data_IF_266764365654
#
_entry.id   IF_266764365654
#
_cell.length_a   1.000
_cell.length_b   1.000
_cell.length_c   1.000
_cell.angle_alpha   90.00
_cell.angle_beta   90.00
_cell.angle_gamma   90.00
#
_symmetry.space_group_name_H-M   'P 1'
#
loop_
_entity.id
_entity.type
_entity.pdbx_description
1 polymer ?
#
# COMPACT_ATOMS: atom_id res chain seq x y z
N UNK A 1 -9.68 -1.23 -12.68
CA UNK A 1 -8.05 -0.61 -12.59
C UNK A 1 -7.67 -0.71 -11.49
N UNK A 2 -6.38 -2.05 -11.21
CA UNK A 2 -5.41 -1.94 -9.85
C UNK A 2 -4.29 -0.93 -9.29
N UNK A 3 -4.73 -0.15 -8.18
CA UNK A 3 -3.41 0.89 -8.38
C UNK A 3 -2.49 0.23 -6.72
N UNK A 4 -1.24 0.02 -6.80
CA UNK A 4 -1.01 -0.45 -5.67
C UNK A 4 -0.13 0.80 -5.22
N UNK A 5 -0.57 1.47 -3.89
CA UNK A 5 0.01 2.08 -3.46
C UNK A 5 0.77 1.38 -2.04
N UNK A 6 2.29 2.29 -2.14
CA UNK A 6 3.54 1.52 -1.40
C UNK A 6 3.20 2.39 0.00
N UNK A 7 3.11 1.85 0.69
CA UNK A 7 2.98 2.56 2.20
C UNK A 7 1.46 3.40 2.47
N UNK A 8 1.39 3.65 3.60
CA UNK A 8 -0.01 4.49 3.97
C UNK A 8 0.41 6.03 4.26
N UNK A 9 1.81 6.78 4.05
CA UNK A 9 2.17 7.71 4.68
C UNK A 9 3.16 8.21 4.03
N UNK A 10 3.76 9.19 3.07
CA UNK A 10 4.71 9.89 2.80
C UNK A 10 6.00 9.31 3.55
N UNK A 11 6.15 9.14 4.48
CA UNK A 11 7.79 8.34 5.23
C UNK A 11 7.50 6.83 4.65
N UNK A 12 6.40 6.65 5.22
CA UNK A 12 6.41 5.07 4.78
C UNK A 12 6.96 4.50 3.10
N UNK A 13 6.20 5.41 2.25
CA UNK A 13 6.48 5.42 0.65
C UNK A 13 7.96 5.45 0.51
N UNK A 14 8.47 6.67 1.30
CA UNK A 14 10.02 6.97 0.72
C UNK A 14 10.75 5.83 1.46
N UNK A 15 10.78 5.14 2.63
CA UNK A 15 11.06 4.01 3.37
C UNK A 15 11.15 2.89 1.87
N UNK A 16 9.80 2.87 1.73
CA UNK A 16 9.84 1.27 1.00
C UNK A 16 10.39 1.36 -0.53
N UNK A 17 10.18 2.70 -1.48
CA UNK A 17 10.90 3.17 -2.49
C UNK A 17 12.17 3.91 -2.26
N UNK A 18 12.73 4.40 -1.82
CA UNK A 18 13.88 5.03 -2.00
C UNK A 18 13.95 6.40 -2.70
N UNK A 19 11.96 7.03 -3.05
CA UNK A 19 11.67 8.18 -3.51
C UNK A 19 11.10 9.26 -2.59
N UNK A 20 11.36 10.42 -3.24
CA UNK A 20 10.76 11.31 -2.09
C UNK A 20 9.95 11.30 -1.29
N UNK A 21 9.30 11.60 -0.72
CA UNK A 21 8.07 11.52 0.20
C UNK A 21 6.66 12.58 -0.78
N UNK A 22 7.13 13.31 -1.23
CA UNK A 22 6.48 14.16 -2.28
C UNK A 22 5.97 13.33 -3.10
N UNK A 23 6.12 12.78 -3.72
CA UNK A 23 5.98 11.78 -4.74
C UNK A 23 4.74 10.38 -4.08
N UNK A 24 4.74 10.55 -3.43
CA UNK A 24 3.70 9.68 -2.20
C UNK A 24 1.96 10.29 -3.16
N UNK A 25 2.16 11.61 -3.12
CA UNK A 25 1.01 12.41 -3.71
C UNK A 25 0.56 11.95 -5.12
N UNK A 26 1.56 11.24 -6.01
CA UNK A 26 1.04 10.83 -7.06
C UNK A 26 1.04 9.68 -6.96
N UNK A 27 0.48 8.48 -6.36
CA UNK A 27 -0.19 7.53 -5.90
C UNK A 27 -1.38 7.93 -6.08
N UNK A 28 -1.80 9.13 -5.29
CA UNK A 28 -3.36 9.66 -5.02
C UNK A 28 -4.10 10.02 -5.80
N UNK A 29 -2.63 11.21 -6.79
CA UNK A 29 -3.43 11.30 -8.04
C UNK A 29 -3.78 10.69 -9.18
N UNK A 30 -3.27 9.47 -9.31
CA UNK A 30 -3.64 8.49 -10.17
C UNK A 30 -4.49 7.82 -10.16
N UNK A 31 -5.09 7.76 -8.98
CA UNK A 31 -6.37 7.17 -8.17
C UNK A 31 -7.38 8.35 -8.71
N UNK A 32 -7.10 9.60 -8.37
CA UNK A 32 -8.27 10.88 -8.67
C UNK A 32 -8.41 11.03 -9.99
N UNK A 33 -7.66 11.00 -10.94
CA UNK A 33 -7.40 11.13 -12.70
C UNK A 33 -7.86 9.50 -13.19
N UNK A 34 -8.05 8.38 -12.80
CA UNK A 34 -8.44 7.28 -13.07
C UNK A 34 -10.15 7.60 -13.02
N UNK A 35 -10.90 8.30 -11.85
CA UNK A 35 -11.56 7.90 -11.55
C UNK A 35 -12.49 9.55 -12.46
N UNK A 36 -11.69 10.78 -12.52
CA UNK A 36 -12.41 11.55 -13.05
C UNK A 36 -12.80 11.25 -14.91
N UNK A 37 -12.10 10.41 -15.02
CA UNK A 37 -11.56 9.84 -16.59
C UNK A 37 -12.89 9.11 -16.15
N UNK A 38 -13.73 8.50 -15.27
CA UNK A 38 -14.74 7.34 -15.46
C UNK A 38 -14.43 6.14 -15.58
N UNK A 39 -13.00 5.93 -15.12
CA UNK A 39 -12.55 4.84 -15.16
C UNK A 39 -12.21 4.20 -13.88
N UNK A 40 -12.74 2.72 -13.60
CA UNK A 40 -13.22 2.21 -12.09
C UNK A 40 -11.72 1.53 -11.72
N UNK A 41 -11.43 2.33 -10.60
CA UNK A 41 -10.53 1.64 -9.77
C UNK A 41 -10.56 1.51 -8.31
N UNK A 42 -9.07 1.09 -8.07
CA UNK A 42 -9.67 0.79 -6.15
C UNK A 42 -7.67 0.89 -5.93
N UNK A 43 -7.38 1.35 -4.50
CA UNK A 43 -6.17 1.08 -4.23
C UNK A 43 -6.44 -0.65 -3.62
N UNK A 44 -4.65 -1.00 -3.92
CA UNK A 44 -4.23 -1.90 -3.27
C UNK A 44 -3.29 -1.72 -2.32
N UNK A 45 -3.23 -1.67 -1.26
CA UNK A 45 -2.07 -1.22 -0.50
C UNK A 45 -1.50 -2.01 0.34
N UNK A 46 -0.03 -1.91 0.52
CA UNK A 46 1.27 -3.18 1.23
C UNK A 46 1.07 -2.30 2.40
N UNK A 47 0.23 -3.04 3.49
CA UNK A 47 -0.26 -2.70 5.14
C UNK A 47 0.89 -3.75 6.02
N UNK A 48 1.68 -4.55 5.23
CA UNK A 48 3.39 -5.17 6.37
C UNK A 48 4.18 -4.00 6.65
N UNK A 49 4.09 -2.97 6.28
CA UNK A 49 5.08 -1.76 7.01
C UNK A 49 3.86 -0.59 7.99
N UNK A 50 2.49 -0.86 7.52
CA UNK A 50 1.87 0.63 8.08
C UNK A 50 1.68 0.35 9.72
N UNK A 51 1.44 1.42 10.28
CA UNK A 51 0.87 1.42 11.33
C UNK A 51 -0.89 1.45 11.29
N UNK A 52 -1.60 0.95 12.49
CA UNK A 52 -2.91 1.15 12.66
C UNK A 52 -3.36 2.90 12.22
N UNK A 53 -2.28 3.71 13.00
CA UNK A 53 -2.72 5.42 12.30
C UNK A 53 -1.88 5.74 11.30
N UNK A 54 -0.78 4.64 10.98
CA UNK A 54 -1.01 5.08 9.00
C UNK A 54 -1.86 5.10 8.42
N UNK A 55 -2.56 3.73 8.43
CA UNK A 55 -4.02 3.21 7.83
C UNK A 55 -5.04 4.41 7.57
N UNK A 56 -5.18 4.60 8.68
CA UNK A 56 -6.21 5.69 9.56
C UNK A 56 -5.82 7.10 8.52
N UNK A 57 -4.85 7.37 8.28
CA UNK A 57 -4.23 8.58 7.68
C UNK A 57 -4.33 8.08 5.91
N UNK A 58 -4.18 7.27 5.78
CA UNK A 58 -4.53 6.83 4.12
C UNK A 58 -5.93 6.91 3.69
N UNK A 59 -7.22 6.15 5.01
CA UNK A 59 -8.09 6.29 4.80
C UNK A 59 -8.98 7.51 4.64
N UNK A 60 -8.54 8.59 5.42
CA UNK A 60 -8.83 9.56 4.94
C UNK A 60 -8.57 10.18 4.34
N UNK A 61 -7.48 10.41 3.57
CA UNK A 61 -6.65 10.97 2.43
C UNK A 61 -7.58 9.86 0.92
N UNK A 62 -8.37 9.21 1.00
CA UNK A 62 -8.64 8.28 -0.25
C UNK A 62 -10.08 8.59 0.12
N UNK A 63 -10.82 8.97 1.39
CA UNK A 63 -11.58 9.64 1.36
C UNK A 63 -12.22 10.89 0.93
N UNK A 64 -11.29 11.76 0.96
CA UNK A 64 -11.27 13.05 0.20
C UNK A 64 -11.45 12.96 -1.17
N UNK A 65 -11.03 12.01 -1.93
CA UNK A 65 -11.04 11.92 -2.98
C UNK A 65 -12.30 11.46 -3.65
N UNK A 66 -12.88 9.71 -2.78
CA UNK A 66 -14.15 9.63 -3.31
C UNK A 66 -14.35 8.42 -1.75
N UNK A 67 -15.61 8.10 -2.11
CA UNK A 67 -15.39 7.06 -1.11
C UNK A 67 -15.53 5.76 -0.86
N UNK A 68 -15.35 5.57 -2.69
CA UNK A 68 -15.81 4.78 -3.43
C UNK A 68 -13.97 3.78 -2.80
N UNK A 69 -13.11 4.80 -3.15
CA UNK A 69 -11.61 4.36 -2.90
C UNK A 69 -11.42 3.57 -1.55
N UNK A 70 -12.26 3.74 -0.37
CA UNK A 70 -12.34 3.30 0.49
C UNK A 70 -12.92 2.08 0.86
N UNK A 71 -13.97 1.72 -0.33
CA UNK A 71 -15.22 0.80 -0.26
C UNK A 71 -14.16 -0.20 -1.08
N UNK A 72 -14.00 -0.35 -2.13
CA UNK A 72 -12.95 -1.11 -2.74
C UNK A 72 -11.79 -1.33 -2.00
N UNK A 73 -10.94 -0.69 -1.04
CA UNK A 73 -9.58 -0.98 -1.07
C UNK A 73 -9.34 -2.31 -0.60
N UNK A 74 -8.48 -2.51 -1.39
CA UNK A 74 -7.64 -3.98 -1.05
C UNK A 74 -6.27 -3.84 -0.30
N UNK A 75 -6.04 -4.94 0.68
CA UNK A 75 -4.89 -5.09 1.80
C UNK A 75 -3.86 -5.80 0.77
N UNK A 76 -3.04 -5.37 1.10
CA UNK A 76 -1.40 -6.39 0.93
C UNK A 76 -0.53 -6.76 1.42
N UNK A 77 -0.12 -7.87 1.37
CA UNK A 77 0.75 -8.46 2.68
C UNK A 77 2.30 -8.91 2.08
N UNK A 78 3.27 -8.78 2.50
CA UNK A 78 4.50 -9.42 2.34
C UNK A 78 4.56 -10.58 2.55
N UNK A 79 5.20 -11.55 1.58
CA UNK A 79 5.59 -13.12 1.43
C UNK A 79 6.46 -13.38 1.94
N UNK A 80 6.90 -14.22 2.62
CA UNK A 80 8.45 -14.26 3.47
C UNK A 80 9.49 -15.13 2.51
N UNK A 81 9.13 -15.04 1.45
CA UNK A 81 9.96 -15.81 0.34
C UNK A 81 11.58 -15.50 0.68
N UNK A 82 12.40 -16.24 0.83
CA UNK A 82 13.79 -15.81 1.38
C UNK A 82 14.82 -14.49 0.76
N UNK A 83 14.21 -14.82 -0.41
CA UNK A 83 15.27 -13.53 -1.22
C UNK A 83 14.33 -11.88 -1.06
N UNK A 84 12.86 -12.23 -0.84
CA UNK A 84 12.60 -10.53 -0.65
C UNK A 84 12.68 -10.55 0.81
N UNK A 85 13.04 -11.24 2.09
CA UNK A 85 13.64 -11.22 3.25
C UNK A 85 14.68 -10.48 3.54
N UNK A 86 15.87 -11.16 2.57
CA UNK A 86 16.77 -10.76 1.97
C UNK A 86 16.84 -9.28 1.42
N UNK A 87 16.39 -9.10 0.91
CA UNK A 87 16.30 -7.76 0.67
C UNK A 87 15.60 -6.62 1.49
N UNK A 88 14.65 -7.09 2.18
CA UNK A 88 14.11 -6.27 3.18
C UNK A 88 15.37 -5.25 4.40
N UNK A 89 16.27 -7.16 4.71
CA UNK A 89 17.15 -6.94 5.94
C UNK A 89 17.99 -5.62 4.96
N UNK A 90 18.69 -6.18 3.80
CA UNK A 90 19.51 -5.81 3.44
C UNK A 90 18.94 -3.76 3.22
N UNK A 91 17.47 -3.67 3.46
CA UNK A 91 17.05 -1.87 3.48
C UNK A 91 17.09 -1.49 4.44
N UNK A 92 17.19 -2.52 5.62
CA UNK A 92 16.91 -1.98 6.97
C UNK A 92 15.36 -1.73 7.02
N UNK A 93 14.62 -2.37 6.46
CA UNK A 93 13.52 -2.48 6.58
C UNK A 93 13.03 -4.07 7.49
N UNK A 94 11.97 -3.64 8.31
CA UNK A 94 11.39 -5.07 8.76
C UNK A 94 9.84 -4.61 8.65
N UNK A 95 9.01 -5.73 8.15
CA UNK A 95 7.68 -6.26 8.23
C UNK A 95 6.99 -6.20 9.54
N UNK A 96 5.71 -5.56 9.82
CA UNK A 96 5.46 -5.57 10.80
C UNK A 96 4.27 -6.53 11.15
N UNK A 97 3.59 -7.00 9.82
CA UNK A 97 2.74 -8.35 9.62
C UNK A 97 3.62 -8.87 8.37
N UNK A 98 3.90 -10.10 8.13
CA UNK A 98 4.20 -10.77 7.21
C UNK A 98 3.71 -12.18 6.83
N UNK A 99 3.74 -12.79 6.17
CA UNK A 99 3.21 -14.45 6.11
C UNK A 99 4.26 -15.33 4.92
N UNK A 100 4.27 -16.38 5.99
CA UNK A 100 5.18 -17.51 5.10
C UNK A 100 4.23 -17.68 3.44
N UNK A 101 5.05 -18.45 2.70
CA UNK A 101 4.67 -18.80 1.56
C UNK A 101 3.57 -20.25 1.82
N UNK A 102 3.27 -21.13 2.68
CA UNK A 102 3.03 -22.17 3.24
C UNK A 102 1.54 -21.72 4.45
N UNK A 103 1.44 -20.48 4.33
CA UNK A 103 0.52 -20.23 5.72
C UNK A 103 0.05 -18.96 5.27
N UNK A 104 -0.27 -18.57 4.09
CA UNK A 104 -1.11 -17.61 3.46
C UNK A 104 -2.50 -17.14 3.78
N UNK A 105 -3.21 -16.55 4.57
CA UNK A 105 -4.59 -16.38 4.47
C UNK A 105 -5.49 -16.37 3.29
N UNK A 106 -6.57 -17.27 2.78
CA UNK A 106 -7.27 -17.90 1.73
C UNK A 106 -7.68 -16.54 0.96
N UNK A 107 -8.38 -15.63 1.95
CA UNK A 107 -8.56 -14.15 1.35
C UNK A 107 -7.84 -13.02 1.09
N UNK A 108 -6.32 -13.51 0.81
CA UNK A 108 -4.94 -12.26 0.15
C UNK A 108 -4.49 -13.60 -0.87
N UNK A 109 -4.79 -14.63 -1.20
CA UNK A 109 -5.01 -15.54 -2.32
C UNK A 109 -5.48 -14.96 -3.76
#
# INVERSE_FOLDING_TARGET
>A
MRVSIKGCTPQEFSMLTGAEPEFFEYQLGALRNLLDYGVECHPAVMLSFSTRKSLEYLLNRLKEIDKVLVREFEEEYVFEYPHVMERLRRAGILPKVSFKPNSIPDELI
#
